data_IF_282727750315
#
_entry.id   IF_282727750315
#
_cell.length_a   1.000
_cell.length_b   1.000
_cell.length_c   1.000
_cell.angle_alpha   90.00
_cell.angle_beta   90.00
_cell.angle_gamma   90.00
#
_symmetry.space_group_name_H-M   'P 1'
#
loop_
_entity.id
_entity.type
_entity.pdbx_description
1 polymer ?
#
# COMPACT_ATOMS: atom_id res chain seq x y z
N UNK A 1 -15.89 16.44 5.32
CA UNK A 1 -14.61 16.50 4.28
C UNK A 1 -14.92 15.82 2.87
N UNK A 2 -14.75 16.18 1.80
CA UNK A 2 -15.07 15.68 0.67
C UNK A 2 -13.77 14.70 -0.05
N UNK A 3 -14.03 14.19 -0.28
CA UNK A 3 -12.89 13.15 -1.44
C UNK A 3 -12.85 13.45 -2.78
N UNK A 4 -11.71 14.17 -3.17
CA UNK A 4 -11.96 15.42 -4.84
C UNK A 4 -12.11 14.50 -5.99
N UNK A 5 -11.83 12.85 -6.01
CA UNK A 5 -12.44 11.79 -6.57
C UNK A 5 -13.65 11.33 -6.88
N UNK A 6 -14.05 11.27 -5.59
CA UNK A 6 -15.28 10.47 -5.98
C UNK A 6 -16.58 11.40 -4.94
N UNK A 7 -16.29 12.35 -4.38
CA UNK A 7 -17.02 13.03 -3.65
C UNK A 7 -17.81 12.27 -2.51
N UNK A 8 -16.99 11.28 -2.10
CA UNK A 8 -17.07 10.94 -0.56
C UNK A 8 -16.91 11.43 0.94
N UNK A 9 -18.01 11.94 1.41
CA UNK A 9 -17.88 12.63 2.54
C UNK A 9 -17.42 11.81 4.14
N UNK A 10 -16.03 12.34 4.01
CA UNK A 10 -15.94 11.64 5.42
C UNK A 10 -16.15 12.53 6.55
N UNK A 11 -16.19 11.66 7.58
CA UNK A 11 -16.29 12.60 9.07
C UNK A 11 -15.34 13.13 9.45
N UNK A 12 -13.78 12.86 9.64
CA UNK A 12 -12.51 13.31 10.36
C UNK A 12 -11.53 13.10 8.75
N UNK A 13 -10.30 14.23 8.56
CA UNK A 13 -9.41 14.47 7.93
C UNK A 13 -8.56 12.91 8.08
N UNK A 14 -8.11 11.96 9.12
CA UNK A 14 -8.31 10.63 8.98
C UNK A 14 -8.86 10.21 8.29
N UNK A 15 -10.14 9.75 8.78
CA UNK A 15 -10.75 9.00 7.54
C UNK A 15 -10.83 9.19 6.08
N UNK A 16 -10.47 10.46 6.05
CA UNK A 16 -10.45 11.38 4.46
C UNK A 16 -9.10 10.87 3.85
N UNK A 17 -8.21 10.48 4.72
CA UNK A 17 -6.74 10.32 4.35
C UNK A 17 -6.50 8.47 3.88
N UNK A 18 -7.28 7.98 5.05
CA UNK A 18 -7.51 6.70 4.85
C UNK A 18 -8.35 6.17 3.55
N UNK A 19 -9.47 6.95 3.27
CA UNK A 19 -10.22 6.60 2.00
C UNK A 19 -9.49 7.19 0.86
N UNK A 20 -8.28 8.09 1.06
CA UNK A 20 -7.33 8.14 -0.36
C UNK A 20 -6.37 6.99 -0.22
N UNK A 21 -5.50 6.73 0.85
CA UNK A 21 -4.63 5.48 0.56
C UNK A 21 -5.55 4.24 0.57
N UNK A 22 -6.61 3.95 0.73
CA UNK A 22 -7.22 2.61 0.64
C UNK A 22 -7.97 2.68 -0.42
N UNK A 23 -8.80 3.11 -0.68
CA UNK A 23 -9.80 3.70 -2.14
C UNK A 23 -9.30 3.95 -3.14
N UNK A 24 -8.21 5.22 -3.42
CA UNK A 24 -8.07 5.52 -4.61
C UNK A 24 -6.24 5.18 -5.02
N UNK A 25 -5.87 4.53 -3.51
CA UNK A 25 -4.44 4.02 -3.80
C UNK A 25 -3.46 4.95 -4.01
N UNK A 26 -3.60 6.27 -3.38
CA UNK A 26 -3.01 7.63 -3.58
C UNK A 26 -1.99 7.17 -2.25
N UNK A 27 0.12 7.25 -3.33
CA UNK A 27 1.14 7.63 -2.63
C UNK A 27 1.25 8.68 -1.46
N UNK A 28 1.85 8.72 -0.77
CA UNK A 28 2.73 9.95 -0.19
C UNK A 28 3.06 11.42 -0.62
N UNK A 29 3.39 11.04 -2.11
CA UNK A 29 3.92 11.90 -2.98
C UNK A 29 2.67 12.03 -4.53
N UNK A 30 1.76 11.25 -4.27
CA UNK A 30 0.79 11.52 -5.02
C UNK A 30 0.19 13.43 -4.65
N UNK A 31 -0.69 13.83 -5.75
CA UNK A 31 -1.42 15.05 -5.51
C UNK A 31 -2.52 14.85 -4.74
N UNK A 32 -3.00 15.73 -4.06
CA UNK A 32 -4.10 15.80 -3.14
C UNK A 32 -4.75 17.11 -3.36
N UNK A 33 -5.98 17.27 -3.59
CA UNK A 33 -6.93 18.65 -3.63
C UNK A 33 -7.66 18.66 -2.19
N UNK A 34 -7.74 19.38 -1.88
CA UNK A 34 -8.81 20.23 -0.61
C UNK A 34 -10.04 20.08 -1.50
N UNK A 35 -11.21 20.15 -1.30
CA UNK A 35 -12.44 20.56 -1.16
C UNK A 35 -13.70 20.76 -0.35
N UNK A 36 -13.12 21.22 0.80
CA UNK A 36 -13.75 21.40 2.25
C UNK A 36 -14.13 22.57 1.69
N UNK A 37 -15.53 22.78 2.04
CA UNK A 37 -15.99 24.07 1.88
C UNK A 37 -15.98 24.88 0.51
N UNK A 38 -15.25 25.83 0.38
CA UNK A 38 -14.71 26.79 -0.90
C UNK A 38 -13.45 26.47 -1.25
N UNK A 39 -12.55 25.33 -0.57
CA UNK A 39 -11.20 25.67 -1.00
C UNK A 39 -11.18 24.39 -2.08
N UNK A 40 -10.33 24.81 -2.66
CA UNK A 40 -9.81 23.88 -4.37
C UNK A 40 -8.46 23.67 -4.11
N UNK A 41 -7.26 24.13 -3.24
CA UNK A 41 -6.12 24.20 -3.16
C UNK A 41 -5.34 22.37 -3.31
N UNK A 42 -4.12 22.56 -4.11
CA UNK A 42 -3.95 21.28 -4.54
C UNK A 42 -2.25 21.49 -3.89
N UNK A 43 -2.02 20.18 -3.70
CA UNK A 43 -0.65 19.79 -2.76
C UNK A 43 0.03 18.41 -3.32
N UNK A 44 1.24 18.46 -3.87
CA UNK A 44 2.19 17.70 -4.47
C UNK A 44 2.18 16.14 -3.50
N UNK A 45 1.83 16.42 -2.08
CA UNK A 45 2.12 15.05 -1.13
C UNK A 45 1.18 15.67 -0.25
N UNK A 46 1.00 14.45 0.42
CA UNK A 46 0.31 13.89 1.62
C UNK A 46 0.21 14.79 3.12
N UNK A 47 1.50 15.12 3.29
CA UNK A 47 2.27 15.69 4.24
C UNK A 47 2.01 17.15 4.24
N UNK A 48 1.51 18.41 3.16
CA UNK A 48 1.97 18.93 2.92
C UNK A 48 0.10 19.33 2.43
N UNK A 49 -0.84 18.48 2.22
CA UNK A 49 -1.95 18.34 2.43
C UNK A 49 -2.37 17.79 3.85
N UNK A 50 -1.76 17.53 4.69
CA UNK A 50 -2.17 17.12 5.93
C UNK A 50 -1.98 18.80 6.96
N UNK A 51 -1.20 19.08 6.89
CA UNK A 51 -0.53 20.52 7.44
C UNK A 51 -1.92 21.62 6.71
N UNK A 52 -1.99 21.57 5.63
CA UNK A 52 -3.11 22.52 5.12
C UNK A 52 -4.47 22.06 5.87
N UNK A 53 -5.12 20.95 6.06
CA UNK A 53 -6.62 20.53 6.66
C UNK A 53 -6.54 20.96 7.94
N UNK A 54 -5.07 20.69 8.77
CA UNK A 54 -5.24 21.15 9.71
C UNK A 54 -5.10 22.72 10.66
N UNK A 55 -4.48 23.07 9.88
CA UNK A 55 -4.45 24.96 9.96
C UNK A 55 -5.49 25.84 9.62
N UNK A 56 -5.88 25.21 7.99
CA UNK A 56 -7.39 26.03 7.51
C UNK A 56 -8.50 25.72 7.96
N UNK A 57 -8.63 24.54 8.30
CA UNK A 57 -9.89 23.85 8.36
C UNK A 57 -10.20 23.60 10.13
N UNK A 58 -9.27 23.40 10.63
CA UNK A 58 -9.55 22.76 12.20
C UNK A 58 -8.57 23.55 13.17
N UNK A 59 -8.83 25.21 12.83
CA UNK A 59 -7.52 25.79 13.61
C UNK A 59 -7.27 25.99 15.14
N UNK A 60 -8.21 25.20 15.95
CA UNK A 60 -8.21 24.79 17.21
C UNK A 60 -7.08 23.76 17.45
N UNK A 61 -6.57 22.92 16.70
CA UNK A 61 -5.89 21.73 17.54
C UNK A 61 -4.34 21.74 17.08
N UNK A 62 -3.86 23.17 17.46
CA UNK A 62 -2.54 23.61 17.02
C UNK A 62 -2.00 24.62 18.29
N UNK A 63 -1.25 24.01 19.21
CA UNK A 63 0.11 24.92 19.99
C UNK A 63 0.58 25.46 19.21
N UNK A 64 0.06 27.12 19.17
CA UNK A 64 0.80 28.36 18.88
C UNK A 64 2.73 27.89 19.12
N UNK A 65 2.81 27.96 17.81
CA UNK A 65 4.35 28.23 17.20
C UNK A 65 4.62 28.69 15.82
N UNK A 66 4.57 29.27 15.21
CA UNK A 66 5.70 30.13 13.81
C UNK A 66 5.15 29.87 12.59
N UNK A 67 5.29 31.04 11.94
CA UNK A 67 4.62 31.16 10.35
C UNK A 67 5.12 30.78 9.23
N UNK A 68 5.02 31.13 8.44
CA UNK A 68 4.62 29.78 7.13
C UNK A 68 6.30 30.00 6.21
N UNK A 69 6.91 29.16 5.67
CA UNK A 69 7.99 29.20 4.92
C UNK A 69 7.27 27.70 3.41
N UNK A 70 7.08 28.27 2.24
CA UNK A 70 6.94 27.98 1.37
C UNK A 70 8.48 27.06 1.35
N UNK A 71 8.58 25.73 1.44
CA UNK A 71 9.70 24.84 1.14
C UNK A 71 9.00 23.95 0.03
N UNK A 72 9.87 23.55 -1.18
CA UNK A 72 9.61 22.90 -2.25
C UNK A 72 10.57 21.67 -1.66
N UNK A 73 10.00 20.63 -1.87
CA UNK A 73 10.82 19.17 -1.60
C UNK A 73 11.43 18.91 -3.04
N UNK A 74 12.96 19.00 -2.67
CA UNK A 74 13.90 18.46 -3.21
C UNK A 74 14.86 17.72 -2.46
N UNK A 75 15.03 16.72 -2.90
CA UNK A 75 16.41 15.54 -2.50
C UNK A 75 16.58 15.46 -1.02
N UNK A 76 16.97 14.55 -0.37
CA UNK A 76 17.42 13.43 0.75
C UNK A 76 18.35 12.89 -0.24
N UNK A 77 19.92 12.99 -0.34
CA UNK A 77 20.81 12.35 -0.18
C UNK A 77 20.59 11.23 0.80
N UNK A 78 21.53 10.48 0.38
CA UNK A 78 22.35 9.62 0.85
C UNK A 78 22.83 9.19 2.26
N UNK A 79 22.43 8.37 2.85
CA UNK A 79 22.85 7.73 4.00
C UNK A 79 23.25 6.47 4.06
N UNK A 80 24.02 5.57 3.17
CA UNK A 80 24.53 4.32 2.96
C UNK A 80 25.16 4.00 4.77
N UNK A 81 24.41 3.26 5.12
CA UNK A 81 25.09 2.45 6.21
C UNK A 81 25.23 0.63 5.97
N UNK A 82 26.23 0.22 5.86
CA UNK A 82 26.69 -1.19 5.60
C UNK A 82 25.92 -2.38 6.44
N UNK A 83 24.98 -3.34 5.78
CA UNK A 83 25.47 -4.44 6.14
C UNK A 83 25.61 -5.48 5.23
N UNK A 84 26.71 -6.26 5.24
CA UNK A 84 27.15 -7.56 4.95
C UNK A 84 26.69 -8.62 5.68
N UNK A 85 26.54 -9.42 5.19
CA UNK A 85 26.25 -10.62 4.86
C UNK A 85 26.19 -11.45 6.57
N UNK A 86 25.58 -12.64 6.63
CA UNK A 86 25.46 -13.89 7.54
C UNK A 86 23.77 -14.12 7.31
N UNK A 87 23.85 -15.46 5.74
CA UNK A 87 23.88 -16.60 5.93
C UNK A 87 23.16 -17.58 6.73
N UNK A 88 21.54 -17.84 6.65
CA UNK A 88 21.88 -19.41 6.41
C UNK A 88 20.50 -19.98 5.66
N UNK A 89 20.78 -20.75 4.81
CA UNK A 89 19.18 -22.05 4.39
C UNK A 89 18.54 -22.68 5.62
N UNK A 90 17.29 -22.93 5.19
CA UNK A 90 16.65 -23.89 6.52
C UNK A 90 16.05 -23.68 7.73
N UNK A 91 15.23 -22.37 7.64
CA UNK A 91 14.19 -22.52 8.88
C UNK A 91 12.49 -22.04 8.53
N UNK A 92 12.10 -23.13 8.22
CA UNK A 92 10.39 -23.36 8.40
C UNK A 92 10.52 -23.92 9.72
N UNK A 93 9.57 -23.01 10.49
CA UNK A 93 9.36 -23.36 12.39
C UNK A 93 10.57 -23.54 13.07
N UNK A 94 10.10 -21.94 13.78
CA UNK A 94 9.35 -22.07 15.12
C UNK A 94 9.82 -20.68 15.16
N UNK A 95 8.55 -20.29 16.10
CA UNK A 95 8.36 -18.79 17.39
C UNK A 95 8.06 -17.32 16.07
N UNK A 96 7.02 -17.84 15.33
CA UNK A 96 6.17 -16.53 15.37
C UNK A 96 4.68 -16.13 16.30
N UNK A 97 5.11 -15.66 17.65
CA UNK A 97 4.19 -15.46 18.42
C UNK A 97 5.22 -13.84 19.55
N UNK A 98 4.96 -13.11 18.80
CA UNK A 98 4.49 -11.35 19.44
C UNK A 98 4.29 -10.41 18.96
N UNK A 99 5.18 -10.29 17.66
CA UNK A 99 5.11 -8.72 16.66
C UNK A 99 3.28 -8.74 16.11
N UNK A 100 2.78 -7.18 16.14
CA UNK A 100 1.46 -6.66 15.45
C UNK A 100 2.27 -7.40 14.21
N UNK A 101 0.64 -7.81 13.85
CA UNK A 101 0.91 -8.01 11.65
C UNK A 101 1.39 -6.63 10.81
N UNK A 102 2.22 -6.51 10.30
CA UNK A 102 2.96 -5.55 9.81
C UNK A 102 2.44 -6.08 8.17
N UNK A 103 1.33 -5.55 7.39
CA UNK A 103 1.10 -5.26 6.21
C UNK A 103 2.07 -5.43 4.81
N UNK A 104 2.88 -4.18 5.54
CA UNK A 104 3.81 -3.41 4.65
C UNK A 104 4.66 -4.87 3.69
N UNK A 105 5.49 -5.05 5.48
CA UNK A 105 6.56 -6.32 5.62
C UNK A 105 5.87 -7.46 4.39
N UNK A 106 4.64 -7.92 4.94
CA UNK A 106 4.50 -9.02 4.33
C UNK A 106 4.12 -9.06 2.65
N UNK A 107 3.25 -7.76 2.20
CA UNK A 107 3.32 -7.62 1.04
C UNK A 107 4.62 -7.45 0.56
N UNK A 108 6.14 -7.03 0.68
CA UNK A 108 7.17 -7.23 0.51
C UNK A 108 7.98 -7.91 0.49
N UNK A 109 7.89 -9.27 1.56
CA UNK A 109 8.03 -10.72 1.15
C UNK A 109 7.31 -11.61 -0.01
N UNK A 110 5.89 -11.35 0.11
CA UNK A 110 5.00 -12.44 -1.08
C UNK A 110 6.15 -11.90 -2.84
N UNK A 111 6.16 -10.49 -2.78
CA UNK A 111 6.67 -9.96 -3.84
C UNK A 111 8.18 -10.43 -4.14
N UNK A 112 9.00 -9.87 -2.94
CA UNK A 112 10.06 -11.03 -3.03
C UNK A 112 10.01 -12.38 -3.27
N UNK A 113 9.16 -13.07 -2.94
CA UNK A 113 9.34 -14.67 -3.13
C UNK A 113 9.17 -15.06 -4.79
N UNK A 114 7.66 -14.03 -5.10
CA UNK A 114 7.55 -14.22 -6.73
C UNK A 114 8.32 -13.65 -7.94
N UNK A 115 9.44 -12.64 -7.09
CA UNK A 115 10.53 -11.95 -8.04
C UNK A 115 11.55 -13.76 -8.55
N UNK A 116 11.54 -13.83 -6.83
CA UNK A 116 12.96 -15.19 -6.78
C UNK A 116 12.00 -16.79 -7.26
N UNK A 117 11.24 -16.48 -7.40
CA UNK A 117 10.31 -18.05 -8.14
C UNK A 117 10.30 -17.90 -10.18
N UNK A 118 10.74 -16.13 -10.66
CA UNK A 118 10.17 -16.62 -11.58
C UNK A 118 12.03 -16.37 -12.09
N UNK A 119 12.96 -15.56 -11.18
CA UNK A 119 14.60 -15.51 -11.14
C UNK A 119 14.91 -17.20 -11.63
N UNK A 120 14.41 -17.66 -10.70
CA UNK A 120 14.69 -19.28 -10.90
C UNK A 120 14.07 -19.86 -12.13
N UNK A 121 13.00 -20.07 -12.45
CA UNK A 121 12.65 -20.38 -14.02
C UNK A 121 13.39 -19.47 -14.82
N UNK A 122 14.02 -18.64 -14.99
CA UNK A 122 14.76 -17.93 -16.11
C UNK A 122 16.02 -18.40 -16.03
N UNK A 123 16.62 -18.74 -14.39
CA UNK A 123 17.84 -19.23 -14.49
C UNK A 123 17.84 -20.97 -15.07
N UNK A 124 16.62 -21.74 -15.14
CA UNK A 124 17.03 -22.73 -15.81
C UNK A 124 16.53 -22.77 -17.32
N UNK A 125 17.54 -23.41 -18.23
CA UNK A 125 17.44 -23.86 -19.41
C UNK A 125 16.83 -24.67 -20.14
N UNK A 126 15.90 -24.89 -19.31
CA UNK A 126 14.83 -26.25 -19.46
C UNK A 126 13.34 -25.06 -19.69
N UNK A 127 13.75 -24.05 -19.56
CA UNK A 127 12.26 -22.89 -19.69
C UNK A 127 12.52 -22.31 -20.81
N UNK A 128 11.44 -22.33 -22.03
CA UNK A 128 12.01 -20.77 -22.97
C UNK A 128 10.70 -19.54 -22.16
N UNK A 129 10.69 -18.40 -22.34
CA UNK A 129 10.24 -17.18 -21.75
C UNK A 129 8.41 -17.65 -22.05
N UNK A 130 8.41 -18.17 -23.64
CA UNK A 130 6.86 -18.46 -23.21
C UNK A 130 6.53 -19.28 -22.37
N UNK A 131 6.84 -20.42 -22.17
CA UNK A 131 6.60 -22.09 -20.65
C UNK A 131 6.39 -20.37 -19.34
N UNK A 132 7.50 -19.80 -19.20
CA UNK A 132 7.71 -18.99 -18.23
C UNK A 132 6.15 -18.40 -17.69
N UNK A 133 5.86 -17.30 -19.10
CA UNK A 133 4.58 -16.37 -18.91
C UNK A 133 3.19 -17.57 -18.96
N UNK A 134 3.52 -19.14 -19.15
CA UNK A 134 2.18 -19.83 -19.24
C UNK A 134 2.65 -20.33 -18.28
N UNK A 135 3.44 -20.49 -17.01
CA UNK A 135 3.14 -20.95 -15.88
C UNK A 135 2.71 -19.28 -15.01
N UNK A 136 3.37 -18.30 -15.00
CA UNK A 136 2.51 -17.35 -14.14
C UNK A 136 1.27 -16.98 -14.58
N UNK A 137 0.86 -16.93 -15.50
CA UNK A 137 -0.73 -16.85 -16.27
C UNK A 137 -1.57 -18.40 -15.84
N UNK A 138 -0.91 -19.30 -15.69
CA UNK A 138 -1.53 -21.10 -14.87
C UNK A 138 -1.90 -20.56 -13.51
N UNK A 139 -0.63 -19.95 -13.05
CA UNK A 139 -0.67 -19.74 -12.15
C UNK A 139 -1.70 -18.76 -11.04
N UNK A 140 -1.64 -17.30 -11.90
CA UNK A 140 -3.03 -16.24 -11.32
C UNK A 140 -4.20 -16.89 -11.58
N UNK A 141 -4.28 -17.35 -13.38
CA UNK A 141 -5.62 -18.09 -13.34
C UNK A 141 -6.19 -19.24 -13.10
N UNK A 142 -5.72 -20.32 -11.98
CA UNK A 142 -6.05 -21.31 -11.93
C UNK A 142 -5.66 -21.55 -10.10
N UNK A 143 -4.86 -20.71 -9.59
CA UNK A 143 -4.69 -20.83 -8.17
C UNK A 143 -5.10 -19.57 -7.82
N UNK A 144 -4.03 -18.43 -8.09
CA UNK A 144 -4.46 -17.12 -7.65
C UNK A 144 -6.39 -16.56 -7.12
N UNK A 145 -6.39 -16.44 -8.62
CA UNK A 145 -7.97 -16.13 -8.48
C UNK A 145 -8.84 -16.67 -7.52
N UNK A 146 -9.08 -17.85 -7.89
CA UNK A 146 -9.99 -18.88 -6.88
C UNK A 146 -9.43 -18.50 -5.52
N UNK A 147 -8.19 -18.43 -5.06
CA UNK A 147 -7.66 -18.02 -3.55
C UNK A 147 -8.83 -17.22 -3.31
N UNK A 148 -8.31 -15.72 -4.33
CA UNK A 148 -9.00 -14.43 -3.30
C UNK A 148 -10.49 -14.24 -3.75
N UNK A 149 -11.06 -14.67 -4.47
CA UNK A 149 -11.98 -14.84 -5.05
C UNK A 149 -12.72 -15.94 -3.63
N UNK A 150 -12.19 -16.51 -3.21
CA UNK A 150 -12.91 -17.59 -2.26
C UNK A 150 -13.10 -16.60 -0.62
N UNK A 151 -11.69 -15.76 -0.68
CA UNK A 151 -11.26 -14.82 0.86
C UNK A 151 -11.87 -13.73 0.40
N UNK A 152 -12.40 -13.37 -0.99
CA UNK A 152 -13.25 -12.04 -0.90
C UNK A 152 -14.59 -12.36 -0.35
N UNK A 153 -15.09 -13.46 -1.08
CA UNK A 153 -16.54 -14.22 -0.67
C UNK A 153 -16.75 -14.22 1.04
N UNK A 154 -15.55 -14.77 1.75
CA UNK A 154 -15.68 -14.88 2.64
C UNK A 154 -15.55 -13.91 4.05
N UNK A 155 -14.81 -12.72 3.15
CA UNK A 155 -15.49 -11.50 4.16
C UNK A 155 -16.09 -10.53 4.16
N UNK A 156 -16.96 -10.93 2.84
CA UNK A 156 -18.09 -9.87 2.47
C UNK A 156 -19.01 -10.87 3.34
N UNK A 157 -19.34 -11.91 3.08
CA UNK A 157 -20.60 -12.78 3.85
C UNK A 157 -20.40 -12.83 5.96
N UNK A 158 -19.12 -12.67 6.21
CA UNK A 158 -18.87 -13.29 7.41
C UNK A 158 -17.97 -11.33 8.26
N UNK A 159 -17.81 -10.72 7.77
CA UNK A 159 -17.26 -9.27 8.34
C UNK A 159 -18.30 -8.00 7.86
N UNK A 160 -19.40 -7.58 8.83
CA UNK A 160 -19.45 -6.80 8.87
C UNK A 160 -19.26 -5.36 8.62
N UNK A 161 -18.34 -4.78 9.61
CA UNK A 161 -17.59 -3.92 9.87
C UNK A 161 -16.67 -3.04 8.50
N UNK A 162 -17.31 -1.40 8.37
CA UNK A 162 -16.67 -1.83 6.63
C UNK A 162 -15.02 -1.77 7.07
N UNK A 163 -14.60 -1.10 8.04
CA UNK A 163 -13.09 -1.21 8.06
C UNK A 163 -12.34 -2.16 8.29
N UNK A 164 -13.00 -3.21 8.32
CA UNK A 164 -12.22 -4.71 8.63
C UNK A 164 -12.24 -4.95 7.37
N UNK A 165 -13.07 -5.00 6.82
CA UNK A 165 -13.72 -5.46 5.02
C UNK A 165 -12.98 -4.75 4.77
N UNK A 166 -12.24 -3.45 4.70
CA UNK A 166 -11.48 -2.64 3.60
C UNK A 166 -10.08 -3.40 3.86
N UNK A 167 -9.18 -3.72 5.39
CA UNK A 167 -8.01 -4.31 5.49
C UNK A 167 -8.16 -5.77 5.05
N UNK A 168 -8.87 -6.45 4.85
CA UNK A 168 -8.79 -7.93 4.16
C UNK A 168 -8.96 -7.49 2.81
N UNK A 169 -9.94 -6.68 1.75
CA UNK A 169 -9.68 -6.39 0.65
C UNK A 169 -8.04 -5.94 0.49
N UNK A 170 -7.22 -5.19 0.88
CA UNK A 170 -6.22 -4.80 0.99
C UNK A 170 -5.04 -5.97 0.51
N UNK A 171 -5.58 -6.99 1.63
CA UNK A 171 -5.00 -8.46 1.63
C UNK A 171 -5.08 -9.01 0.36
N UNK A 172 -6.63 -8.92 -0.29
CA UNK A 172 -6.67 -9.76 -1.04
C UNK A 172 -6.00 -8.91 -2.51
N UNK A 173 -6.00 -7.65 -2.38
CA UNK A 173 -5.54 -6.77 -3.92
C UNK A 173 -3.93 -7.42 -3.87
N UNK A 174 -3.02 -7.42 -2.84
CA UNK A 174 -1.61 -7.64 -3.03
C UNK A 174 -1.66 -9.28 -3.74
N UNK A 175 -2.31 -9.80 -3.03
CA UNK A 175 -2.38 -11.58 -3.64
C UNK A 175 -2.97 -11.74 -4.67
N UNK A 176 -3.77 -10.93 -5.38
CA UNK A 176 -4.41 -11.06 -6.69
C UNK A 176 -3.38 -10.92 -8.22
N UNK A 177 -2.20 -10.15 -8.17
CA UNK A 177 -1.12 -9.94 -8.67
C UNK A 177 0.40 -9.96 -8.19
N UNK A 178 0.97 -11.03 -7.68
CA UNK A 178 2.24 -11.47 -7.20
C UNK A 178 3.02 -10.96 -7.90
N UNK A 179 2.79 -11.38 -9.55
CA UNK A 179 4.27 -10.82 -10.60
C UNK A 179 3.71 -9.58 -11.48
N UNK A 180 3.21 -8.56 -10.98
CA UNK A 180 2.78 -7.27 -11.28
C UNK A 180 4.42 -6.45 -11.79
N UNK A 181 5.71 -6.39 -11.01
CA UNK A 181 6.51 -5.67 -11.56
C UNK A 181 7.59 -6.48 -12.42
N UNK A 182 7.03 -7.34 -13.38
CA UNK A 182 7.85 -7.91 -14.64
C UNK A 182 7.13 -7.49 -15.77
#
# INVERSE_FOLDING_TARGET
MLCYLCLFNADSWKSLVYHFKIVHLLKTDSNYTCCEGTCTQSFQCLASFKRHILHKHFPENIPSNNQPQDQSCFNSSLLTHNIENLIDDNVLTDNLTNYPFDFDLASESLYKSAIEFVVNLHNNNNFTRVDITNIQTSIINKIIIPIVAMLKNVVDDEIKEPIKVAKFHRIASVIENPFFIL
#
